data_IF_165377336923
#
_entry.id   IF_165377336923
#
_cell.length_a   1.000
_cell.length_b   1.000
_cell.length_c   1.000
_cell.angle_alpha   90.00
_cell.angle_beta   90.00
_cell.angle_gamma   90.00
#
_symmetry.space_group_name_H-M   'P 1'
#
loop_
_entity.id
_entity.type
_entity.pdbx_description
1 polymer ?
#
# COMPACT_ATOMS: atom_id res chain seq x y z
N UNK A 1 -15.09 -10.73 -10.35
CA UNK A 1 -14.74 -11.74 -9.46
C UNK A 1 -13.36 -10.94 -8.75
N UNK A 2 -12.10 -11.19 -9.46
CA UNK A 2 -11.20 -10.84 -8.90
C UNK A 2 -11.46 -9.29 -8.51
N UNK A 3 -11.09 -8.57 -9.90
CA UNK A 3 -10.89 -6.93 -9.32
C UNK A 3 -12.03 -6.69 -7.66
N UNK A 4 -13.07 -7.45 -7.60
CA UNK A 4 -13.71 -7.27 -6.39
C UNK A 4 -13.32 -7.51 -5.52
N UNK A 5 -12.31 -8.72 -5.11
CA UNK A 5 -12.13 -9.34 -4.24
C UNK A 5 -10.57 -8.65 -3.73
N UNK A 6 -9.73 -8.16 -5.04
CA UNK A 6 -8.34 -7.46 -4.86
C UNK A 6 -8.96 -5.86 -3.70
N UNK A 7 -10.48 -5.17 -4.34
CA UNK A 7 -10.60 -3.90 -3.87
C UNK A 7 -10.68 -4.31 -2.53
N UNK A 8 -11.71 -5.37 -2.00
CA UNK A 8 -11.78 -5.56 -0.45
C UNK A 8 -10.75 -5.73 0.12
N UNK A 9 -9.51 -6.70 -0.44
CA UNK A 9 -8.20 -6.86 0.14
C UNK A 9 -7.53 -5.74 0.50
N UNK A 10 -7.40 -5.10 -0.59
CA UNK A 10 -6.68 -3.96 -0.47
C UNK A 10 -6.94 -2.93 0.52
N UNK A 11 -8.23 -2.03 0.62
CA UNK A 11 -9.27 -1.70 1.07
C UNK A 11 -9.18 -1.97 2.85
N UNK A 12 -9.38 -3.14 3.25
CA UNK A 12 -9.08 -3.94 4.37
C UNK A 12 -7.80 -3.55 4.83
N UNK A 13 -6.64 -3.79 4.10
CA UNK A 13 -5.49 -3.52 5.18
C UNK A 13 -5.17 -2.31 5.18
N UNK A 14 -5.49 -1.03 4.58
CA UNK A 14 -5.16 0.08 4.81
C UNK A 14 -6.32 1.06 5.68
N UNK A 15 -7.37 0.48 5.87
CA UNK A 15 -8.41 0.39 7.29
C UNK A 15 -8.00 0.06 8.28
N UNK A 16 -7.13 -1.17 8.69
CA UNK A 16 -6.70 -1.37 9.26
C UNK A 16 -5.24 -0.79 10.18
N UNK A 17 -4.59 -0.45 9.33
CA UNK A 17 -3.15 0.33 9.24
C UNK A 17 -3.79 1.73 9.88
N UNK A 18 -4.92 2.59 9.26
CA UNK A 18 -5.63 3.52 9.55
C UNK A 18 -6.02 3.57 11.09
N UNK A 19 -6.41 2.60 11.14
CA UNK A 19 -6.90 2.49 12.94
C UNK A 19 -6.05 2.64 13.56
N UNK A 20 -4.62 1.59 13.73
CA UNK A 20 -3.52 1.67 13.86
C UNK A 20 -3.31 3.15 14.50
N UNK A 21 -2.84 3.80 13.06
CA UNK A 21 -2.06 4.93 12.96
C UNK A 21 -2.74 6.13 14.02
N UNK A 22 -4.19 6.22 13.65
CA UNK A 22 -5.37 6.90 14.89
C UNK A 22 -5.11 6.76 16.54
N UNK A 23 -5.08 5.46 16.06
CA UNK A 23 -5.23 5.31 17.87
C UNK A 23 -4.17 5.87 18.37
N UNK A 24 -2.99 5.17 17.77
CA UNK A 24 -1.23 5.83 18.27
C UNK A 24 -1.46 7.52 18.26
N UNK A 25 -2.14 8.68 17.48
CA UNK A 25 -2.53 9.46 17.27
C UNK A 25 -2.87 10.31 18.65
N UNK A 26 -4.52 9.71 18.76
CA UNK A 26 -4.97 9.71 19.97
C UNK A 26 -4.91 9.91 21.47
N UNK A 27 -4.05 9.05 21.58
CA UNK A 27 -3.60 8.20 22.94
C UNK A 27 -2.27 8.89 23.38
N UNK A 28 -1.52 9.51 22.37
CA UNK A 28 0.00 10.28 22.39
C UNK A 28 -0.30 11.75 22.49
N UNK A 29 -1.25 12.24 21.72
CA UNK A 29 -1.44 13.64 21.42
C UNK A 29 -1.00 14.69 22.35
N UNK A 30 -1.47 14.38 23.95
CA UNK A 30 -1.00 15.45 24.61
C UNK A 30 0.11 14.73 25.41
N UNK A 31 0.49 13.51 25.45
CA UNK A 31 1.83 13.26 26.40
C UNK A 31 3.24 13.15 25.23
N UNK A 32 3.07 13.12 24.34
CA UNK A 32 4.26 13.14 23.35
C UNK A 32 4.59 14.01 22.40
N UNK A 33 5.42 14.19 21.93
CA UNK A 33 5.79 15.25 21.09
C UNK A 33 5.43 15.10 19.60
N UNK A 34 5.15 15.61 18.35
CA UNK A 34 4.41 15.10 17.37
C UNK A 34 5.71 14.21 16.66
N UNK A 35 6.70 14.52 16.14
CA UNK A 35 8.43 13.64 16.40
C UNK A 35 8.09 12.21 16.91
N UNK A 36 8.01 12.07 18.11
CA UNK A 36 7.72 10.75 19.08
C UNK A 36 6.36 9.88 18.41
N UNK A 37 5.73 10.97 17.94
CA UNK A 37 4.28 9.87 17.69
C UNK A 37 4.25 9.42 15.67
N UNK A 38 5.07 10.31 15.37
CA UNK A 38 5.48 9.94 14.08
C UNK A 38 5.74 8.69 13.88
N UNK A 39 7.15 8.75 14.68
CA UNK A 39 8.09 7.29 15.13
C UNK A 39 7.14 6.20 15.40
N UNK A 40 6.32 5.90 16.60
CA UNK A 40 5.59 5.33 16.83
C UNK A 40 4.57 4.57 16.00
N UNK A 41 3.68 5.55 14.93
CA UNK A 41 3.20 5.11 14.03
C UNK A 41 3.91 4.23 12.80
N UNK A 42 5.28 4.79 12.57
CA UNK A 42 6.07 4.04 11.26
C UNK A 42 6.73 2.81 11.70
N UNK A 43 6.99 2.95 12.77
CA UNK A 43 7.48 1.78 13.80
C UNK A 43 6.73 0.53 13.40
N UNK A 44 5.40 0.99 14.27
CA UNK A 44 3.83 -0.09 14.17
C UNK A 44 3.84 -0.34 12.76
N UNK A 45 3.68 0.58 11.86
CA UNK A 45 3.47 -0.21 10.21
C UNK A 45 4.27 -0.81 9.78
N UNK A 46 5.35 -0.24 10.08
CA UNK A 46 7.07 -1.06 8.85
C UNK A 46 6.68 -2.18 8.88
N UNK A 47 6.06 -2.94 9.98
CA UNK A 47 5.86 -4.85 9.81
C UNK A 47 4.88 -5.56 9.04
N UNK A 48 4.10 -4.69 8.53
CA UNK A 48 2.64 -5.10 7.85
C UNK A 48 3.02 -5.02 6.66
N UNK A 49 3.40 -6.29 6.10
CA UNK A 49 3.53 -6.85 4.76
C UNK A 49 3.24 -8.45 4.68
N UNK A 50 2.69 -8.36 2.93
CA UNK A 50 1.93 -9.54 2.38
C UNK A 50 2.75 -9.57 1.25
N UNK A 51 2.72 -10.76 0.71
CA UNK A 51 3.17 -11.67 -0.38
C UNK A 51 4.53 -11.61 -0.69
N UNK A 52 5.21 -12.09 0.39
CA UNK A 52 6.62 -12.17 0.54
C UNK A 52 7.30 -10.29 0.47
N UNK A 53 6.47 -9.42 1.18
CA UNK A 53 6.93 -8.28 1.03
C UNK A 53 6.51 -7.52 -0.22
N UNK A 54 5.47 -7.86 -1.40
CA UNK A 54 5.64 -7.38 -2.32
C UNK A 54 4.44 -5.95 -1.97
N UNK A 55 3.56 -6.89 -1.24
CA UNK A 55 2.57 -5.90 -0.53
C UNK A 55 2.84 -5.26 0.66
N UNK A 56 2.71 -4.26 1.01
CA UNK A 56 3.14 -2.75 1.97
C UNK A 56 2.09 -2.09 2.28
N UNK A 57 2.55 -1.19 3.24
CA UNK A 57 2.02 0.12 3.83
C UNK A 57 3.13 0.80 3.87
N UNK A 58 2.87 2.31 2.99
CA UNK A 58 3.74 3.07 2.73
C UNK A 58 3.18 4.31 3.37
N UNK A 59 3.32 4.99 3.39
CA UNK A 59 2.94 6.51 4.25
C UNK A 59 4.02 7.73 3.55
N UNK A 60 3.17 9.08 2.67
CA UNK A 60 4.03 9.69 2.28
C UNK A 60 3.07 11.16 3.06
N UNK A 61 3.94 12.56 2.65
CA UNK A 61 3.01 13.74 2.97
C UNK A 61 3.02 14.18 1.68
N UNK A 62 1.87 15.36 1.64
CA UNK A 62 1.78 16.07 0.61
C UNK A 62 2.43 16.72 -0.25
N UNK A 63 4.01 16.71 0.18
CA UNK A 63 4.71 17.17 -0.66
C UNK A 63 5.71 16.21 -1.68
N UNK A 64 5.20 14.79 -1.13
CA UNK A 64 5.30 13.21 -2.15
C UNK A 64 6.79 13.13 -1.38
N UNK A 65 6.52 13.21 0.22
CA UNK A 65 7.74 12.90 1.19
C UNK A 65 7.71 11.35 1.59
N UNK A 66 8.44 10.52 0.97
CA UNK A 66 8.26 9.39 2.02
C UNK A 66 8.44 9.43 3.18
N UNK A 67 7.30 8.68 4.29
CA UNK A 67 7.40 9.06 5.81
C UNK A 67 7.66 7.05 5.86
N UNK A 68 6.94 6.65 5.01
CA UNK A 68 7.46 5.04 5.33
C UNK A 68 7.58 4.51 4.08
N UNK A 69 8.41 3.88 3.43
CA UNK A 69 9.07 3.03 2.73
C UNK A 69 9.00 1.79 2.52
N UNK A 70 8.35 0.89 1.69
CA UNK A 70 9.29 -0.63 2.05
C UNK A 70 10.71 -0.99 1.84
N UNK A 71 11.18 -1.87 2.36
CA UNK A 71 12.67 -2.04 2.86
C UNK A 71 13.24 -1.86 1.93
N UNK A 72 12.83 -2.65 0.44
CA UNK A 72 13.79 -2.23 -0.77
C UNK A 72 14.13 -1.21 -1.45
N UNK A 73 13.45 0.12 -0.26
CA UNK A 73 13.33 1.20 -1.11
C UNK A 73 13.44 2.14 0.07
N UNK A 74 13.79 1.34 1.43
CA UNK A 74 13.88 2.17 1.97
C UNK A 74 14.86 3.72 2.16
N UNK A 75 15.90 3.76 1.11
CA UNK A 75 16.44 4.66 1.07
C UNK A 75 16.01 5.75 0.70
N UNK A 76 14.57 5.69 -0.19
CA UNK A 76 14.08 7.08 -0.31
C UNK A 76 13.05 7.60 1.09
N UNK A 77 13.34 7.06 1.82
CA UNK A 77 12.63 7.71 3.15
C UNK A 77 13.41 9.01 3.20
N UNK A 78 12.37 10.11 3.63
CA UNK A 78 13.20 10.92 3.63
C UNK A 78 12.95 11.78 2.28
N UNK A 79 12.74 11.88 1.41
CA UNK A 79 13.08 11.90 -0.28
C UNK A 79 11.68 12.29 -0.81
N UNK A 80 11.57 13.32 -1.57
CA UNK A 80 10.18 13.30 -2.37
C UNK A 80 10.38 13.18 -3.39
N UNK A 81 8.96 12.32 -3.96
CA UNK A 81 9.04 11.17 -5.23
C UNK A 81 7.94 11.70 -5.78
N UNK A 82 7.72 13.22 -5.68
CA UNK A 82 6.18 14.25 -6.31
C UNK A 82 6.46 13.67 -7.43
N UNK A 83 7.51 14.29 -8.09
CA UNK A 83 7.74 14.10 -9.59
C UNK A 83 8.24 12.62 -10.62
N UNK A 84 7.81 11.44 -9.47
CA UNK A 84 7.85 9.99 -9.83
C UNK A 84 6.38 9.82 -10.91
N UNK A 85 7.16 9.20 -12.35
CA UNK A 85 6.13 9.12 -13.47
C UNK A 85 6.05 7.57 -13.39
N UNK A 86 5.11 7.11 -13.66
CA UNK A 86 4.87 5.36 -13.53
C UNK A 86 5.20 5.02 -15.32
N UNK A 87 5.64 3.61 -15.94
CA UNK A 87 5.51 3.22 -16.94
C UNK A 87 4.94 3.81 -18.13
N UNK A 88 3.78 4.16 -17.97
CA UNK A 88 2.24 4.76 -18.89
C UNK A 88 2.65 6.46 -18.78
N UNK A 89 3.78 6.86 -17.93
CA UNK A 89 4.31 8.40 -17.98
C UNK A 89 3.47 9.28 -17.40
N UNK A 90 2.41 8.46 -16.43
CA UNK A 90 1.59 9.69 -15.10
C UNK A 90 2.06 9.56 -14.24
N UNK A 91 1.77 10.65 -13.54
CA UNK A 91 2.52 11.40 -12.31
C UNK A 91 1.47 10.84 -11.47
N UNK A 92 1.71 9.49 -10.69
CA UNK A 92 0.91 8.80 -10.10
C UNK A 92 0.96 9.41 -8.50
N UNK A 93 1.71 9.95 -8.03
CA UNK A 93 2.02 10.47 -6.86
C UNK A 93 1.06 11.74 -6.47
N UNK A 94 1.15 12.83 -7.44
CA UNK A 94 0.37 13.77 -7.85
C UNK A 94 -1.32 13.38 -7.69
N UNK A 95 -1.64 12.13 -8.69
CA UNK A 95 -2.82 11.95 -8.72
C UNK A 95 -3.03 11.14 -6.90
N UNK A 96 -2.40 10.69 -6.24
CA UNK A 96 -2.65 9.72 -5.39
C UNK A 96 -3.07 11.45 -4.16
N UNK A 97 -1.78 12.30 -4.33
CA UNK A 97 -2.12 13.69 -3.35
C UNK A 97 -3.79 14.38 -3.39
N UNK A 98 -3.74 14.52 -4.65
CA UNK A 98 -5.50 14.77 -5.57
C UNK A 98 -6.39 14.26 -5.08
N UNK A 99 -6.46 12.52 -5.26
CA UNK A 99 -7.46 11.73 -4.55
C UNK A 99 -7.84 12.06 -3.14
N UNK A 100 -6.81 12.05 -2.10
CA UNK A 100 -6.61 12.57 -1.00
C UNK A 100 -7.35 13.44 -0.25
N UNK A 101 -6.43 14.30 -0.76
CA UNK A 101 -6.91 16.20 -0.39
C UNK A 101 -8.82 16.09 -0.72
N UNK A 102 -8.62 15.72 -2.21
CA UNK A 102 -10.43 16.06 -2.45
C UNK A 102 -11.19 14.96 -1.62
N UNK A 103 -11.23 13.62 -1.87
CA UNK A 103 -11.85 12.67 -1.54
C UNK A 103 -11.91 12.11 -0.08
N UNK A 104 -10.41 12.18 0.58
CA UNK A 104 -9.86 11.78 1.69
C UNK A 104 -9.44 10.00 1.46
N UNK A 105 -10.05 9.41 0.49
CA UNK A 105 -9.23 7.94 -0.30
C UNK A 105 -9.62 7.90 -1.66
N UNK A 106 -9.18 6.63 -2.26
CA UNK A 106 -9.86 6.44 -3.42
C UNK A 106 -8.90 5.37 -3.77
N UNK A 107 -9.30 4.22 -4.46
CA UNK A 107 -8.61 3.53 -5.57
C UNK A 107 -8.03 4.47 -6.69
N UNK A 108 -6.83 3.58 -7.20
CA UNK A 108 -5.92 4.13 -8.45
C UNK A 108 -5.27 3.10 -8.97
N UNK A 109 -5.14 2.79 -10.25
CA UNK A 109 -4.24 1.83 -11.27
C UNK A 109 -3.41 2.44 -11.77
N UNK A 110 -1.87 1.82 -11.78
CA UNK A 110 -0.75 2.37 -11.56
C UNK A 110 0.45 1.45 -12.37
N UNK A 111 1.21 1.87 -12.42
CA UNK A 111 2.63 0.56 -12.30
C UNK A 111 3.65 1.02 -11.78
N UNK A 112 4.23 -0.04 -11.00
CA UNK A 112 5.83 0.19 -10.25
C UNK A 112 6.70 -0.92 -9.80
N UNK A 113 7.32 -0.86 -9.25
CA UNK A 113 8.85 -1.83 -9.62
C UNK A 113 8.49 -3.14 -8.61
N UNK A 114 8.82 -4.16 -8.52
CA UNK A 114 8.49 -4.90 -7.64
C UNK A 114 9.92 -5.43 -6.60
N UNK A 115 9.81 -5.61 -5.32
CA UNK A 115 11.20 -6.14 -4.57
C UNK A 115 11.76 -7.64 -4.92
N UNK A 116 12.59 -7.70 -4.89
CA UNK A 116 13.34 -8.95 -5.65
C UNK A 116 13.04 -9.60 -7.15
N UNK A 117 13.27 -8.32 -8.14
CA UNK A 117 12.62 -8.62 -9.30
C UNK A 117 14.00 -8.39 -10.34
N UNK A 118 15.30 -7.53 -9.05
CA UNK A 118 16.51 -7.70 -10.17
C UNK A 118 16.33 -6.33 -10.89
N UNK A 119 15.10 -5.47 -11.14
CA UNK A 119 15.65 -4.65 -12.49
C UNK A 119 13.87 -3.60 -12.21
N UNK A 120 14.00 -2.46 -12.65
CA UNK A 120 13.33 -1.47 -12.70
C UNK A 120 12.21 -1.67 -13.40
N UNK A 121 11.97 -2.95 -14.00
CA UNK A 121 10.98 -3.49 -14.60
C UNK A 121 9.56 -2.78 -13.97
N UNK A 122 8.60 -2.01 -14.32
CA UNK A 122 7.24 -2.04 -13.89
C UNK A 122 6.22 -3.02 -13.99
N UNK A 123 5.25 -3.13 -13.05
CA UNK A 123 4.06 -4.08 -13.18
C UNK A 123 3.07 -3.53 -12.76
N UNK A 124 2.19 -3.88 -13.27
CA UNK A 124 0.54 -3.09 -12.94
C UNK A 124 0.08 -3.64 -11.79
N UNK A 125 -0.47 -2.51 -11.08
CA UNK A 125 -0.99 -2.64 -9.67
C UNK A 125 -2.12 -2.16 -9.33
N UNK A 126 -2.95 -2.71 -8.05
CA UNK A 126 -4.17 -1.69 -7.80
C UNK A 126 -3.79 -1.31 -6.46
N UNK A 127 -3.72 0.45 -6.49
CA UNK A 127 -3.05 0.75 -5.13
C UNK A 127 -4.93 1.09 -4.57
N UNK A 128 -5.06 1.71 -2.61
CA UNK A 128 -5.98 2.01 -2.52
C UNK A 128 -5.27 3.12 -1.31
N UNK A 129 -5.00 4.47 -1.02
CA UNK A 129 -4.72 5.40 -0.73
C UNK A 129 -5.52 6.70 0.40
N UNK A 130 -5.14 6.54 1.46
CA UNK A 130 -6.23 7.46 2.45
C UNK A 130 -5.45 8.38 3.10
N UNK A 131 -5.99 9.60 3.03
CA UNK A 131 -5.87 10.71 4.04
C UNK A 131 -5.52 10.53 5.52
N UNK A 132 -4.66 10.36 6.52
CA UNK A 132 -4.73 10.37 8.04
C UNK A 132 -5.63 11.03 8.63
N UNK A 133 -5.73 12.19 8.43
CA UNK A 133 -6.54 13.55 8.91
C UNK A 133 -5.30 14.13 9.46
N UNK A 134 -4.26 13.99 9.87
CA UNK A 134 -3.24 14.94 10.49
C UNK A 134 -1.75 14.55 10.07
N UNK A 135 -1.01 15.86 10.37
CA UNK A 135 0.81 15.84 10.06
C UNK A 135 0.26 15.48 8.31
N UNK A 136 -0.63 16.23 7.70
CA UNK A 136 -0.38 16.16 6.37
C UNK A 136 -0.12 14.94 5.62
N UNK A 137 -0.56 13.85 6.18
CA UNK A 137 0.27 12.33 5.50
C UNK A 137 -0.84 11.59 5.05
N UNK A 138 -0.81 10.89 3.65
CA UNK A 138 -1.64 9.81 3.72
C UNK A 138 -1.02 8.50 3.60
N UNK A 139 -1.65 7.30 3.68
CA UNK A 139 -0.95 6.13 3.84
C UNK A 139 -1.56 5.58 2.23
N UNK A 140 -0.90 3.99 1.92
CA UNK A 140 -1.71 3.46 0.72
C UNK A 140 -0.60 1.86 1.10
N UNK A 141 -1.76 1.51 0.33
CA UNK A 141 -0.94 -0.04 -0.13
C UNK A 141 -1.72 -0.46 -1.77
N UNK A 142 -1.21 -1.20 -1.89
CA UNK A 142 -1.56 -2.27 -3.29
C UNK A 142 -0.88 -3.64 -3.54
N UNK A 143 -1.59 -3.84 -4.48
CA UNK A 143 -1.21 -5.17 -5.14
C UNK A 143 -0.96 -5.45 -6.46
N UNK A 144 0.04 -5.86 -7.20
CA UNK A 144 0.00 -6.54 -8.36
C UNK A 144 -1.08 -7.07 -8.95
N UNK A 145 -1.44 -7.08 -10.36
CA UNK A 145 -2.52 -7.73 -10.65
C UNK A 145 -1.81 -9.78 -11.23
N UNK A 146 -0.48 -9.40 -11.56
CA UNK A 146 0.12 -10.80 -11.67
C UNK A 146 0.00 -11.59 -10.74
N UNK A 147 0.21 -11.28 -9.10
CA UNK A 147 0.53 -11.75 -8.13
C UNK A 147 -1.35 -11.97 -8.21
N UNK A 148 -1.41 -11.22 -8.04
CA UNK A 148 -3.33 -11.52 -7.77
C UNK A 148 -3.75 -12.94 -8.54
N UNK A 149 -3.74 -12.43 -9.72
CA UNK A 149 -4.16 -13.53 -10.86
C UNK A 149 -3.58 -15.27 -10.67
N UNK A 150 -2.42 -14.96 -10.01
CA UNK A 150 -1.63 -16.21 -9.76
C UNK A 150 -2.43 -16.63 -8.24
N UNK A 151 -2.58 -16.48 -7.67
CA UNK A 151 -3.51 -16.26 -6.29
C UNK A 151 -4.56 -17.25 -6.21
N UNK A 152 -5.53 -16.98 -7.57
CA UNK A 152 -6.31 -16.79 -7.79
C UNK A 152 -6.52 -18.65 -8.52
N UNK A 153 -5.49 -18.85 -9.67
CA UNK A 153 -5.23 -19.96 -9.87
C UNK A 153 -5.12 -20.83 -9.26
N UNK A 154 -4.59 -20.62 -8.69
CA UNK A 154 -4.05 -21.77 -7.50
C UNK A 154 -5.37 -22.04 -6.84
N UNK A 155 -5.94 -21.50 -6.16
CA UNK A 155 -7.06 -21.58 -5.17
C UNK A 155 -8.05 -22.54 -6.15
N UNK A 156 -8.34 -22.01 -7.66
CA UNK A 156 -9.14 -23.00 -8.80
C UNK A 156 -8.75 -24.24 -8.66
N UNK A 157 -7.01 -24.43 -9.01
CA UNK A 157 -6.40 -25.73 -9.02
C UNK A 157 -6.79 -26.59 -7.43
N UNK A 158 -6.46 -26.00 -6.74
CA UNK A 158 -6.32 -26.53 -5.46
C UNK A 158 -7.89 -27.27 -5.26
N UNK A 159 -9.24 -26.29 -5.44
CA UNK A 159 -10.35 -26.86 -5.51
C UNK A 159 -11.02 -28.05 -6.77
N UNK A 160 -10.33 -27.58 -7.81
CA UNK A 160 -10.62 -28.91 -8.83
C UNK A 160 -9.98 -30.45 -8.44
N UNK A 161 -8.93 -30.37 -8.20
CA UNK A 161 -7.81 -31.41 -7.42
C UNK A 161 -8.62 -32.26 -6.11
N UNK A 162 -9.30 -31.38 -4.92
CA UNK A 162 -10.20 -32.12 -3.85
C UNK A 162 -11.47 -32.40 -5.04
N UNK A 163 -12.32 -32.18 -5.88
CA UNK A 163 -13.40 -32.35 -6.19
C UNK A 163 -12.72 -33.66 -7.43
N UNK A 164 -12.04 -33.88 -7.99
CA UNK A 164 -11.35 -35.30 -8.74
C UNK A 164 -10.93 -36.17 -7.70
N UNK A 165 -10.38 -35.21 -6.43
CA UNK A 165 -10.28 -36.74 -5.50
C UNK A 165 -11.46 -37.70 -4.88
N UNK A 166 -12.27 -36.38 -4.46
CA UNK A 166 -13.58 -37.16 -4.37
C UNK A 166 -14.49 -38.02 -5.44
N UNK A 167 -13.93 -38.15 -6.60
CA UNK A 167 -14.79 -38.59 -7.55
C UNK A 167 -14.66 -39.88 -7.65
N UNK A 168 -13.21 -40.34 -7.22
CA UNK A 168 -12.60 -41.12 -7.12
C UNK A 168 -12.62 -42.30 -6.00
#
# INVERSE_FOLDING_TARGET
VIKLELHSRIHQRVDDAYKIASKLHKQYASVKSEQEIKTLIIEALRPLTWNNGESFIWILDFNGVFQLAPEYLINLEGQSIIDFKDATGREVIKEEIAITRSKGEGFLWDTFTKPNSGSDEQFEQLAFVKSLGFYDWYMGSAEYLDTATKQTDRRLLAEISKLGGKAS
#
